data_IF_524437918028
#
_entry.id   IF_524437918028
#
_cell.length_a   1.000
_cell.length_b   1.000
_cell.length_c   1.000
_cell.angle_alpha   90.00
_cell.angle_beta   90.00
_cell.angle_gamma   90.00
#
_symmetry.space_group_name_H-M   'P 1'
#
loop_
_entity.id
_entity.type
_entity.pdbx_description
1 polymer ?
#
# COMPACT_ATOMS: atom_id res chain seq x y z
N UNK A 1 23.71 45.00 2.64
CA UNK A 1 22.09 44.16 2.11
C UNK A 1 22.31 43.31 1.30
N UNK A 2 22.09 41.90 2.05
CA UNK A 2 22.00 40.89 0.98
C UNK A 2 21.59 39.46 1.96
N UNK A 3 20.38 39.87 2.89
CA UNK A 3 20.00 39.05 3.52
C UNK A 3 19.85 37.74 2.58
N UNK A 4 20.53 36.61 2.58
CA UNK A 4 20.25 35.11 2.10
C UNK A 4 18.76 34.71 2.55
N UNK A 5 17.64 34.98 1.75
CA UNK A 5 16.60 34.10 2.34
C UNK A 5 16.65 32.81 2.31
N UNK A 6 17.09 32.34 3.56
CA UNK A 6 16.91 30.29 3.93
C UNK A 6 15.88 29.89 3.37
N UNK A 7 15.52 29.80 2.15
CA UNK A 7 14.39 28.83 1.48
C UNK A 7 14.13 27.58 2.42
N UNK A 8 13.04 27.44 3.21
CA UNK A 8 12.57 26.70 3.90
C UNK A 8 12.64 25.72 3.17
N UNK A 9 12.91 24.68 3.41
CA UNK A 9 13.23 23.05 2.75
C UNK A 9 11.76 22.47 2.07
N UNK A 10 11.56 22.59 0.84
CA UNK A 10 10.11 22.00 1.13
C UNK A 10 10.10 20.68 1.33
N UNK A 11 9.09 20.24 2.50
CA UNK A 11 9.02 19.41 3.30
C UNK A 11 9.25 17.90 2.78
N UNK A 12 10.01 17.04 2.37
CA UNK A 12 10.64 16.01 1.72
C UNK A 12 9.42 14.94 1.97
N UNK A 13 8.22 14.21 1.28
CA UNK A 13 7.46 13.39 1.44
C UNK A 13 7.86 12.28 2.96
N UNK A 14 9.04 11.80 2.38
CA UNK A 14 9.49 11.11 3.50
C UNK A 14 9.53 11.67 5.26
N UNK A 15 10.01 12.81 5.35
CA UNK A 15 9.50 14.05 6.83
C UNK A 15 7.92 13.57 6.99
N UNK A 16 6.93 13.92 6.00
CA UNK A 16 5.85 14.00 5.93
C UNK A 16 5.23 12.38 6.79
N UNK A 17 6.09 11.40 5.69
CA UNK A 17 5.39 10.05 6.47
C UNK A 17 5.74 9.43 7.86
N UNK A 18 7.01 9.68 8.33
CA UNK A 18 8.16 9.39 9.29
C UNK A 18 6.98 10.43 10.58
N UNK A 19 6.92 11.62 10.30
CA UNK A 19 6.21 12.36 11.17
C UNK A 19 4.93 11.98 11.45
N UNK A 20 3.69 11.51 10.54
CA UNK A 20 2.89 10.95 10.78
C UNK A 20 2.96 9.83 11.06
N UNK A 21 3.45 8.63 11.20
CA UNK A 21 3.86 7.43 11.69
C UNK A 21 4.15 7.54 13.32
N UNK A 22 4.90 8.70 13.59
CA UNK A 22 5.42 9.24 14.91
C UNK A 22 4.35 9.56 15.53
N UNK A 23 3.68 10.70 15.10
CA UNK A 23 2.37 10.74 15.81
C UNK A 23 1.07 10.06 16.02
N UNK A 24 1.33 8.84 15.06
CA UNK A 24 0.54 7.84 15.52
C UNK A 24 1.12 6.80 16.43
N UNK A 25 2.34 6.54 16.92
CA UNK A 25 3.24 6.10 17.59
C UNK A 25 3.14 6.78 19.04
N UNK A 26 2.94 7.92 18.76
CA UNK A 26 2.54 8.64 20.61
C UNK A 26 1.42 8.21 20.76
N UNK A 27 1.36 7.63 21.90
CA UNK A 27 -0.17 6.72 22.95
C UNK A 27 -0.28 7.83 23.56
N UNK A 28 0.44 8.45 24.66
CA UNK A 28 0.41 8.75 25.58
C UNK A 28 0.40 10.39 25.43
N UNK A 29 1.23 10.98 24.45
CA UNK A 29 1.24 11.98 24.13
C UNK A 29 -0.03 13.26 23.27
N UNK A 30 -0.89 11.99 22.22
CA UNK A 30 -1.48 12.69 21.14
C UNK A 30 -2.91 11.81 21.57
N UNK A 31 -3.95 12.77 21.25
CA UNK A 31 -5.34 12.52 21.83
C UNK A 31 -5.67 11.44 20.52
N UNK A 32 -6.94 10.24 21.05
CA UNK A 32 -6.83 9.40 19.87
C UNK A 32 -7.70 9.57 18.04
N UNK A 33 -8.18 10.83 18.00
CA UNK A 33 -8.97 10.99 16.98
C UNK A 33 -7.50 12.38 16.14
N UNK A 34 -6.79 12.34 16.61
CA UNK A 34 -5.30 12.99 15.74
C UNK A 34 -4.50 12.09 15.43
N UNK A 35 -4.29 10.64 16.01
CA UNK A 35 -3.67 9.91 15.83
C UNK A 35 -4.53 8.89 14.41
N UNK A 36 -5.68 9.12 15.03
CA UNK A 36 -6.49 8.31 13.63
C UNK A 36 -6.47 9.26 12.78
N UNK A 37 -6.47 10.74 12.21
CA UNK A 37 -6.41 11.52 11.09
C UNK A 37 -4.96 11.55 10.68
N UNK A 38 -3.72 10.99 11.56
CA UNK A 38 -2.27 11.00 11.17
C UNK A 38 -2.29 9.59 10.22
N UNK A 39 -3.08 8.45 10.65
CA UNK A 39 -3.41 7.25 10.23
C UNK A 39 -3.93 7.50 8.99
N UNK A 40 -4.98 8.25 8.90
CA UNK A 40 -5.65 8.64 7.36
C UNK A 40 -5.33 9.21 6.40
N UNK A 41 -4.50 10.50 6.53
CA UNK A 41 -3.57 11.20 6.19
C UNK A 41 -2.77 10.02 5.62
N UNK A 42 -1.55 9.61 6.04
CA UNK A 42 -0.32 8.52 6.28
C UNK A 42 -0.96 7.44 4.38
N UNK A 43 -2.19 6.93 5.20
CA UNK A 43 -2.56 5.59 3.96
C UNK A 43 -3.66 7.33 2.78
N UNK A 44 -4.09 8.09 2.90
CA UNK A 44 -4.21 8.80 1.51
C UNK A 44 -2.97 9.32 0.92
N UNK A 45 -1.57 9.78 1.36
CA UNK A 45 -0.60 9.65 0.66
C UNK A 45 0.16 9.09 0.32
N UNK A 46 -0.12 7.57 0.24
CA UNK A 46 0.77 5.98 -0.44
C UNK A 46 0.44 6.54 -1.76
N UNK A 47 -1.07 6.54 -2.05
CA UNK A 47 -1.52 6.30 -3.15
C UNK A 47 -1.00 7.45 -4.29
N UNK A 48 -0.25 8.74 -3.73
CA UNK A 48 0.20 9.87 -4.82
C UNK A 48 1.90 10.07 -4.50
N UNK A 49 2.16 9.11 -3.46
CA UNK A 49 4.29 8.58 -3.72
C UNK A 49 4.24 7.34 -3.14
N UNK A 50 3.39 6.15 -3.76
CA UNK A 50 3.94 5.35 -4.35
C UNK A 50 3.89 5.08 -5.95
N UNK A 51 2.77 5.81 -6.55
CA UNK A 51 2.31 5.74 -8.13
C UNK A 51 3.71 6.27 -8.72
N UNK A 52 5.11 5.14 -9.56
CA UNK A 52 5.74 5.32 -10.62
C UNK A 52 4.86 5.95 -12.22
N UNK A 53 3.82 6.99 -11.66
CA UNK A 53 3.33 7.17 -13.12
C UNK A 53 4.08 8.64 -13.43
N UNK A 54 4.39 8.45 -14.64
CA UNK A 54 5.43 9.20 -15.80
C UNK A 54 4.74 10.81 -15.26
N UNK A 55 3.78 11.43 -14.56
CA UNK A 55 3.74 12.76 -13.98
C UNK A 55 3.75 12.79 -12.87
N UNK A 56 4.19 12.36 -12.36
CA UNK A 56 4.31 12.39 -10.23
C UNK A 56 5.49 13.09 -10.18
N UNK A 57 5.16 14.27 -9.72
CA UNK A 57 6.75 15.16 -9.33
C UNK A 57 7.44 14.15 -8.46
N UNK A 58 8.87 14.22 -8.96
CA UNK A 58 10.00 13.65 -8.16
C UNK A 58 9.92 13.45 -7.11
N UNK A 59 9.76 14.98 -6.40
CA UNK A 59 9.51 15.42 -4.82
C UNK A 59 8.84 14.53 -4.35
N UNK A 60 7.75 13.76 -4.77
CA UNK A 60 6.30 13.19 -4.47
C UNK A 60 7.21 11.44 -4.26
N UNK A 61 8.16 11.41 -4.97
CA UNK A 61 8.92 9.60 -4.88
C UNK A 61 9.66 9.41 -3.44
N UNK A 62 9.25 8.47 -2.79
CA UNK A 62 9.62 8.19 -1.68
C UNK A 62 10.98 7.41 -2.38
N UNK A 63 11.81 7.42 -1.79
CA UNK A 63 13.25 6.10 -1.97
C UNK A 63 12.98 4.82 -1.70
N UNK A 64 13.71 3.87 -2.24
CA UNK A 64 13.29 2.73 -1.81
C UNK A 64 13.55 2.41 -0.51
N UNK A 65 14.93 2.75 -0.15
CA UNK A 65 15.26 2.26 1.29
C UNK A 65 14.01 3.07 2.54
N UNK A 66 13.32 4.18 2.21
CA UNK A 66 12.37 4.87 3.51
C UNK A 66 11.42 4.10 2.69
N UNK A 67 10.92 3.14 2.05
CA UNK A 67 9.79 2.47 1.68
C UNK A 67 10.14 1.48 2.68
N UNK A 68 11.07 0.79 2.74
CA UNK A 68 11.48 -0.13 4.00
C UNK A 68 11.17 0.22 4.95
N UNK A 69 11.25 1.17 5.17
CA UNK A 69 10.81 2.10 6.79
C UNK A 69 9.68 2.47 7.27
N UNK A 70 9.08 2.72 6.54
CA UNK A 70 7.53 2.93 6.36
C UNK A 70 6.94 1.71 6.58
N UNK A 71 7.18 0.93 5.85
CA UNK A 71 6.55 -0.66 5.49
C UNK A 71 6.88 -1.51 6.87
N UNK A 72 7.97 -1.21 7.35
CA UNK A 72 8.23 -2.08 8.88
C UNK A 72 7.26 -0.97 9.97
N UNK A 73 7.25 -0.04 9.83
CA UNK A 73 6.91 1.24 11.10
C UNK A 73 5.31 0.80 10.55
N UNK A 74 4.70 0.64 9.66
CA UNK A 74 3.00 0.24 9.62
C UNK A 74 2.82 -0.99 10.43
N UNK A 75 3.63 -1.99 9.63
CA UNK A 75 3.30 -3.54 10.63
C UNK A 75 3.70 -2.98 12.22
N UNK A 76 4.14 -2.60 12.69
CA UNK A 76 4.46 -2.66 14.29
C UNK A 76 3.62 -2.22 14.71
N UNK A 77 3.13 -0.58 14.24
CA UNK A 77 2.05 0.05 14.61
C UNK A 77 1.16 -0.83 14.39
N UNK A 78 0.52 -1.74 13.79
CA UNK A 78 -1.04 -2.04 13.58
C UNK A 78 -0.82 -3.37 14.66
N UNK A 79 0.21 -3.73 15.41
CA UNK A 79 -0.09 -4.74 16.83
C UNK A 79 -0.02 -4.00 18.08
N UNK A 80 0.95 -2.68 18.09
CA UNK A 80 1.25 -2.11 19.22
C UNK A 80 -0.01 -0.69 19.59
N UNK A 81 -0.91 -0.84 18.67
CA UNK A 81 -1.68 0.77 18.62
C UNK A 81 -3.10 -0.14 20.11
N UNK A 82 -3.55 0.91 20.95
CA UNK A 82 -4.35 0.12 21.32
C UNK A 82 -5.67 0.35 21.22
N UNK A 83 -5.94 1.50 20.35
CA UNK A 83 -7.31 1.55 19.48
C UNK A 83 -7.56 1.03 18.35
N UNK A 84 -8.48 0.04 18.30
CA UNK A 84 -8.75 -1.06 17.09
C UNK A 84 -9.37 -0.12 15.75
N UNK A 85 -9.98 1.10 15.80
CA UNK A 85 -9.89 2.12 14.73
C UNK A 85 -9.02 2.52 13.96
N UNK A 86 -7.84 2.74 15.22
CA UNK A 86 -6.33 3.25 14.46
C UNK A 86 -5.42 1.98 13.74
N UNK A 87 -5.92 0.92 13.98
CA UNK A 87 -5.33 -0.74 13.70
C UNK A 87 -6.30 -0.91 12.65
N UNK A 88 -7.12 -0.52 12.11
CA UNK A 88 -7.87 -0.38 11.31
C UNK A 88 -7.32 0.24 10.12
N UNK A 89 -6.96 1.39 10.03
CA UNK A 89 -6.58 2.74 9.16
C UNK A 89 -4.86 2.26 9.10
N UNK A 90 -3.97 1.51 10.07
CA UNK A 90 -3.22 1.18 9.73
C UNK A 90 -3.00 0.02 8.66
N UNK A 91 -4.07 -1.58 9.02
CA UNK A 91 -3.87 -2.36 8.10
C UNK A 91 -4.24 -1.86 6.80
N UNK A 92 -5.52 -0.54 6.51
CA UNK A 92 -5.24 -0.40 5.51
C UNK A 92 -4.10 0.03 4.46
N UNK A 93 -3.74 1.21 5.21
CA UNK A 93 -2.33 1.82 4.87
C UNK A 93 -1.11 0.78 4.14
N UNK A 94 -1.06 -0.69 5.19
CA UNK A 94 -0.50 -1.66 4.62
C UNK A 94 -1.28 -2.44 3.60
N UNK A 95 -1.89 -2.65 3.33
CA UNK A 95 -2.89 -2.94 1.72
C UNK A 95 -2.76 -2.07 0.64
N UNK A 96 -2.68 -0.87 0.95
CA UNK A 96 -2.37 -0.32 -0.16
C UNK A 96 -0.81 0.11 -0.59
N UNK A 97 0.06 -0.40 0.50
CA UNK A 97 1.56 -0.47 0.34
C UNK A 97 1.69 -1.22 -1.11
N UNK A 98 0.84 -2.69 -0.60
CA UNK A 98 0.53 -4.05 -0.75
C UNK A 98 0.54 -4.04 -2.44
N UNK A 99 -0.39 -3.38 -2.42
CA UNK A 99 -0.89 -3.44 -4.10
C UNK A 99 0.16 -2.17 -5.22
N UNK A 100 0.97 -1.40 -4.81
CA UNK A 100 2.33 -1.55 -5.34
C UNK A 100 3.34 -2.09 -5.31
N UNK A 101 4.11 -2.42 -4.04
CA UNK A 101 4.98 -3.17 -3.84
C UNK A 101 5.01 -4.99 -3.99
N UNK A 102 3.73 -5.49 -4.19
CA UNK A 102 4.09 -6.95 -3.94
C UNK A 102 3.31 -7.32 -5.51
N UNK A 103 4.64 -8.66 -5.75
CA UNK A 103 5.21 -9.45 -5.15
C UNK A 103 6.54 -9.11 -4.90
N UNK A 104 7.29 -8.16 -5.86
CA UNK A 104 8.72 -8.14 -6.01
C UNK A 104 9.54 -7.16 -5.06
N UNK A 105 8.72 -5.96 -4.52
CA UNK A 105 9.33 -5.11 -3.37
C UNK A 105 8.97 -5.50 -1.92
N UNK A 106 7.90 -6.16 -1.98
CA UNK A 106 7.25 -7.07 -0.57
C UNK A 106 7.18 -8.40 -0.34
N UNK A 107 7.79 -9.32 -0.67
CA UNK A 107 7.77 -10.77 -0.67
C UNK A 107 7.17 -11.13 0.65
N UNK A 108 7.76 -10.84 1.47
CA UNK A 108 7.71 -11.47 2.84
C UNK A 108 6.51 -10.64 3.66
N UNK A 109 5.35 -9.75 3.03
CA UNK A 109 4.11 -9.61 3.86
C UNK A 109 3.22 -10.76 4.41
N UNK A 110 2.99 -11.62 3.47
CA UNK A 110 2.39 -12.36 3.38
C UNK A 110 2.69 -13.62 5.19
N UNK A 111 3.85 -13.88 4.66
CA UNK A 111 4.46 -14.48 5.90
C UNK A 111 4.69 -13.91 7.42
N UNK A 112 4.93 -12.40 7.30
CA UNK A 112 4.99 -11.35 8.59
C UNK A 112 3.43 -11.68 8.90
N UNK A 113 2.96 -11.56 8.21
CA UNK A 113 1.18 -11.90 8.24
C UNK A 113 0.61 -13.07 9.05
N UNK A 114 1.24 -14.28 8.62
CA UNK A 114 1.10 -15.52 8.69
C UNK A 114 1.48 -15.44 10.16
N UNK A 115 2.47 -15.27 10.18
CA UNK A 115 2.89 -15.72 11.80
C UNK A 115 2.70 -14.59 12.94
N UNK A 116 2.16 -13.50 12.84
CA UNK A 116 1.17 -13.03 13.41
C UNK A 116 -0.76 -13.57 13.87
N UNK A 117 -0.68 -14.27 12.75
CA UNK A 117 -1.95 -14.69 12.91
C UNK A 117 -1.62 -16.70 13.85
N UNK A 118 -0.99 -16.90 13.48
CA UNK A 118 -0.44 -18.30 14.30
C UNK A 118 0.63 -18.00 15.81
N UNK A 119 0.43 -16.67 16.04
CA UNK A 119 1.24 -16.64 17.12
C UNK A 119 -0.21 -16.77 18.49
N UNK A 120 0.50 -17.64 19.50
CA UNK A 120 -0.26 -18.09 20.69
C UNK A 120 0.31 -17.07 21.91
N UNK A 121 -0.51 -16.04 22.89
CA UNK A 121 -0.58 -15.55 24.11
C UNK A 121 -1.77 -15.11 24.66
N UNK A 122 -1.85 -14.04 25.30
CA UNK A 122 -2.79 -13.81 25.91
C UNK A 122 -3.64 -12.15 25.13
N UNK A 123 -2.36 -11.53 24.38
CA UNK A 123 -2.53 -10.44 23.15
C UNK A 123 -2.94 -11.11 21.75
N UNK A 124 -3.22 -12.53 21.77
CA UNK A 124 -2.94 -13.16 20.33
C UNK A 124 -3.89 -13.27 19.87
N UNK A 125 -5.45 -12.87 20.49
CA UNK A 125 -6.62 -12.69 19.91
C UNK A 125 -7.02 -11.28 19.26
N UNK A 126 -6.80 -10.28 19.29
CA UNK A 126 -6.59 -9.07 19.02
C UNK A 126 -5.66 -9.16 18.04
N UNK A 127 -4.67 -9.83 18.18
CA UNK A 127 -3.75 -9.52 16.87
C UNK A 127 -3.49 -10.20 16.07
N UNK A 128 -4.27 -11.46 16.08
CA UNK A 128 -4.85 -12.55 15.00
C UNK A 128 -5.94 -11.82 14.56
N UNK A 129 -6.96 -10.96 15.21
CA UNK A 129 -8.03 -10.86 14.10
C UNK A 129 -7.70 -9.41 13.10
N UNK A 130 -6.95 -8.55 13.66
CA UNK A 130 -5.90 -7.85 13.43
C UNK A 130 -4.98 -8.07 11.81
N UNK A 131 -4.28 -8.72 12.36
CA UNK A 131 -3.63 -9.84 10.85
C UNK A 131 -4.31 -10.31 9.64
N UNK A 132 -5.76 -11.08 10.53
CA UNK A 132 -6.82 -12.05 9.21
C UNK A 132 -7.06 -10.94 8.52
N UNK A 133 -7.93 -9.93 9.07
CA UNK A 133 -8.44 -8.23 8.16
C UNK A 133 -7.52 -8.03 7.28
N UNK A 134 -6.22 -7.61 8.01
CA UNK A 134 -5.32 -6.94 6.79
C UNK A 134 -4.58 -8.36 5.98
N UNK A 135 -4.85 -9.72 6.09
CA UNK A 135 -4.36 -10.73 5.32
C UNK A 135 -5.78 -10.66 3.81
N UNK A 136 -6.57 -10.44 4.49
CA UNK A 136 -8.19 -10.59 4.18
C UNK A 136 -7.91 -9.51 2.94
N UNK A 137 -7.52 -8.39 3.55
CA UNK A 137 -7.83 -6.85 2.66
C UNK A 137 -6.76 -6.96 2.13
N UNK A 138 -5.94 -7.65 1.96
CA UNK A 138 -4.33 -7.79 1.00
C UNK A 138 -5.05 -8.42 -0.22
N UNK A 139 -5.49 -10.19 -0.01
CA UNK A 139 -5.59 -10.82 -1.17
C UNK A 139 -6.82 -10.19 -1.56
N UNK A 140 -8.06 -9.34 -1.31
CA UNK A 140 -8.83 -8.83 -2.01
C UNK A 140 -8.40 -7.87 -3.21
N UNK A 141 -7.42 -6.99 -2.62
CA UNK A 141 -6.71 -6.42 -3.62
C UNK A 141 -5.98 -6.50 -4.86
N UNK A 142 -4.89 -7.85 -4.09
CA UNK A 142 -4.16 -8.72 -5.38
C UNK A 142 -5.18 -9.06 -6.05
N UNK A 143 -5.82 -9.55 -5.82
CA UNK A 143 -6.84 -10.61 -6.86
C UNK A 143 -7.56 -9.34 -7.86
N UNK A 144 -8.07 -8.13 -7.32
CA UNK A 144 -8.69 -7.11 -8.11
C UNK A 144 -7.72 -6.38 -9.34
N UNK A 145 -6.17 -6.43 -8.63
CA UNK A 145 -5.13 -6.17 -9.11
C UNK A 145 -5.11 -6.96 -11.07
N UNK A 146 -4.96 -8.83 -10.20
CA UNK A 146 -4.69 -9.65 -11.21
C UNK A 146 -5.59 -9.42 -12.32
N UNK A 147 -6.98 -9.23 -12.19
CA UNK A 147 -7.94 -9.18 -12.98
C UNK A 147 -7.59 -7.95 -13.77
N UNK A 148 -7.75 -7.07 -13.13
CA UNK A 148 -7.47 -5.51 -14.37
C UNK A 148 -6.34 -5.53 -15.07
N UNK A 149 -4.87 -6.72 -14.75
CA UNK A 149 -3.63 -6.78 -15.59
C UNK A 149 -4.76 -7.75 -16.77
N UNK A 150 -5.49 -8.65 -16.61
CA UNK A 150 -6.08 -9.34 -17.40
C UNK A 150 -7.11 -9.13 -18.31
N UNK A 151 -7.02 -7.91 -18.73
CA UNK A 151 -8.23 -7.56 -20.20
C UNK A 151 -7.94 -8.20 -21.45
N UNK A 152 -7.08 -8.60 -21.79
CA UNK A 152 -6.17 -9.19 -23.00
C UNK A 152 -5.74 -10.94 -23.08
N UNK A 153 -6.30 -11.13 -22.66
CA UNK A 153 -6.44 -12.84 -23.05
C UNK A 153 -7.23 -13.33 -24.14
N UNK A 154 -8.63 -12.48 -23.91
CA UNK A 154 -10.06 -12.83 -24.60
C UNK A 154 -10.06 -12.43 -25.99
N UNK A 155 -9.24 -10.76 -26.59
CA UNK A 155 -9.08 -10.05 -27.56
C UNK A 155 -8.62 -11.09 -28.50
N UNK A 156 -7.17 -12.28 -28.87
CA UNK A 156 -6.90 -12.53 -29.25
C UNK A 156 -7.51 -13.56 -29.72
N UNK A 157 -8.96 -14.55 -29.68
CA UNK A 157 -8.86 -15.65 -30.22
C UNK A 157 -10.51 -15.11 -31.60
N UNK A 158 -10.73 -13.84 -31.55
CA UNK A 158 -11.86 -13.58 -31.90
C UNK A 158 -10.79 -12.75 -33.85
N UNK A 159 -9.90 -13.57 -33.73
CA UNK A 159 -9.14 -13.09 -34.97
C UNK A 159 -9.50 -14.10 -36.32
N UNK A 160 -9.94 -15.30 -36.29
CA UNK A 160 -9.42 -16.66 -36.92
C UNK A 160 -11.16 -16.92 -37.42
N UNK A 161 -11.94 -16.35 -37.77
CA UNK A 161 -13.22 -16.78 -38.59
C UNK A 161 -13.91 -16.07 -39.31
N UNK A 162 -13.02 -15.42 -40.54
CA UNK A 162 -12.93 -15.18 -42.01
C UNK A 162 -12.95 -15.84 -42.69
N UNK A 163 -13.52 -17.01 -43.51
CA UNK A 163 -13.57 -18.00 -44.31
C UNK A 163 -12.64 -18.04 -45.08
N UNK A 164 -11.58 -18.51 -45.91
CA UNK A 164 -11.37 -18.97 -47.06
C UNK A 164 -12.41 -19.48 -48.02
N UNK A 165 -12.75 -18.21 -48.90
CA UNK A 165 -13.52 -18.68 -50.04
C UNK A 165 -12.57 -17.98 -51.24
N UNK A 166 -11.43 -18.96 -51.67
CA UNK A 166 -11.07 -19.25 -52.64
C UNK A 166 -11.73 -20.77 -53.64
N UNK A 167 -11.91 -20.60 -54.61
CA UNK A 167 -12.17 -21.59 -55.98
C UNK A 167 -13.34 -22.01 -55.92
N UNK A 168 -14.45 -21.61 -56.91
CA UNK A 168 -14.43 -22.37 -57.83
C UNK A 168 -15.07 -21.57 -59.38
N UNK A 169 -14.02 -21.86 -60.67
CA UNK A 169 -13.52 -21.63 -61.88
C UNK A 169 -14.73 -22.26 -62.23
N UNK A 170 -16.14 -21.98 -63.19
CA UNK A 170 -16.53 -22.51 -64.36
C UNK A 170 -17.06 -21.31 -65.22
N UNK A 171 -16.36 -21.82 -66.49
CA UNK A 171 -16.82 -21.99 -67.60
C UNK A 171 -17.68 -20.44 -67.94
#
# INVERSE_FOLDING_TARGET
MDQQAAGIPDPTPQLVFQTLLAIVEEVDGVAPPLRQLAAIVAKNAVGSSWRKTMGSREWSRIPSQEKGQVKEAALRLLFREPSDVIALQLGLLITNIARFDFPSEWPNLLSHLQSAVLRNGPASMRDRQRALFTLKSVIRVLRAKRFVNEPSALAGQAGDITITAQGTDIS
#
